data_IF_655096120976
#
_entry.id   IF_655096120976
#
_cell.length_a   1.000
_cell.length_b   1.000
_cell.length_c   1.000
_cell.angle_alpha   90.00
_cell.angle_beta   90.00
_cell.angle_gamma   90.00
#
_symmetry.space_group_name_H-M   'P 1'
#
loop_
_entity.id
_entity.type
_entity.pdbx_description
1 polymer ?
#
# COMPACT_ATOMS: atom_id res chain seq x y z
N UNK A 1 19.20 -2.28 37.69
CA UNK A 1 18.68 -3.72 36.63
C UNK A 1 17.59 -3.63 35.50
N UNK A 2 17.21 -3.61 34.79
CA UNK A 2 16.64 -3.15 34.02
C UNK A 2 15.66 -4.03 33.38
N UNK A 3 14.71 -4.18 33.55
CA UNK A 3 13.13 -5.41 32.64
C UNK A 3 12.59 -4.36 31.28
N UNK A 4 13.65 -4.13 30.49
CA UNK A 4 12.44 -3.36 29.16
C UNK A 4 11.29 -4.89 28.65
N UNK A 5 10.04 -4.62 28.68
CA UNK A 5 9.57 -5.79 28.42
C UNK A 5 9.74 -5.78 26.90
N UNK A 6 10.42 -6.43 26.09
CA UNK A 6 10.79 -6.89 24.84
C UNK A 6 9.72 -6.10 23.73
N UNK A 7 9.70 -5.20 23.00
CA UNK A 7 9.23 -4.66 22.18
C UNK A 7 9.08 -6.37 20.86
N UNK A 8 7.85 -7.39 21.22
CA UNK A 8 7.63 -7.94 20.31
C UNK A 8 6.58 -7.56 19.49
N UNK A 9 7.59 -7.29 18.12
CA UNK A 9 7.26 -6.99 16.85
C UNK A 9 6.97 -8.35 16.46
N UNK A 10 5.79 -9.20 16.95
CA UNK A 10 4.85 -9.78 15.84
C UNK A 10 4.69 -9.26 14.89
N UNK A 11 4.60 -9.90 13.73
CA UNK A 11 4.19 -9.43 12.32
C UNK A 11 2.37 -9.79 12.77
N UNK A 12 1.55 -8.91 12.53
CA UNK A 12 0.72 -8.58 13.26
C UNK A 12 -0.15 -9.80 11.65
N UNK A 13 -0.54 -11.32 12.12
CA UNK A 13 -1.34 -12.38 11.18
C UNK A 13 -2.63 -11.54 11.70
N UNK A 14 -3.63 -11.45 10.48
CA UNK A 14 -4.62 -11.97 10.74
C UNK A 14 -5.15 -12.92 10.42
N UNK A 15 -5.56 -13.80 11.87
CA UNK A 15 -5.34 -15.40 11.40
C UNK A 15 -6.55 -15.93 10.62
N UNK A 16 -7.47 -15.16 10.56
CA UNK A 16 -8.68 -15.71 9.87
C UNK A 16 -7.85 -15.74 8.50
N UNK A 17 -7.82 -14.47 7.93
CA UNK A 17 -7.23 -14.63 6.27
C UNK A 17 -6.15 -15.36 6.16
N UNK A 18 -4.96 -15.69 6.74
CA UNK A 18 -3.80 -16.09 6.32
C UNK A 18 -3.89 -17.62 6.45
N UNK A 19 -4.70 -18.41 7.68
CA UNK A 19 -4.26 -19.72 7.82
C UNK A 19 -5.81 -20.20 8.27
N UNK A 20 -6.94 -19.45 7.44
CA UNK A 20 -8.00 -20.30 7.24
C UNK A 20 -8.50 -19.64 5.64
N UNK A 21 -9.14 -18.88 5.59
CA UNK A 21 -9.51 -18.16 4.61
C UNK A 21 -8.69 -18.79 2.61
N UNK A 22 -7.42 -18.37 3.66
CA UNK A 22 -6.42 -17.96 2.13
C UNK A 22 -5.90 -19.90 1.42
N UNK A 23 -5.87 -20.37 2.68
CA UNK A 23 -5.52 -21.88 2.45
C UNK A 23 -6.68 -22.44 2.06
N UNK A 24 -7.65 -22.18 2.78
CA UNK A 24 -8.64 -23.14 2.09
C UNK A 24 -9.32 -22.92 0.88
N UNK A 25 -9.55 -21.53 0.06
CA UNK A 25 -9.73 -21.06 -1.20
C UNK A 25 -8.85 -21.81 -2.03
N UNK A 26 -7.34 -21.67 -1.74
CA UNK A 26 -6.38 -22.23 -3.28
C UNK A 26 -6.63 -23.98 -3.00
N UNK A 27 -7.04 -24.48 -2.03
CA UNK A 27 -7.27 -26.19 -1.47
C UNK A 27 -8.41 -26.15 -2.75
N UNK A 28 -9.32 -25.18 -2.33
CA UNK A 28 -10.46 -25.13 -3.14
C UNK A 28 -10.61 -24.81 -4.58
N UNK A 29 -9.77 -24.17 -4.81
CA UNK A 29 -9.36 -23.99 -6.31
C UNK A 29 -8.80 -25.18 -6.81
N UNK A 30 -7.90 -25.21 -6.66
CA UNK A 30 -7.09 -26.69 -6.98
C UNK A 30 -7.58 -28.39 -7.24
N UNK A 31 -8.57 -28.07 -5.90
CA UNK A 31 -9.47 -29.54 -5.82
C UNK A 31 -10.63 -28.99 -6.96
N UNK A 32 -11.22 -28.42 -6.92
CA UNK A 32 -12.34 -28.24 -7.99
C UNK A 32 -11.84 -28.36 -9.27
N UNK A 33 -10.53 -27.42 -10.17
CA UNK A 33 -9.76 -27.15 -11.04
C UNK A 33 -9.64 -28.60 -11.62
N UNK A 34 -9.29 -29.40 -10.55
CA UNK A 34 -8.29 -31.22 -10.95
C UNK A 34 -9.96 -31.66 -11.22
N UNK A 35 -10.83 -31.88 -10.35
CA UNK A 35 -12.50 -32.44 -11.10
C UNK A 35 -13.18 -31.87 -12.22
N UNK A 36 -12.73 -30.82 -12.39
CA UNK A 36 -13.16 -30.08 -13.84
C UNK A 36 -12.31 -30.82 -15.09
N UNK A 37 -10.83 -30.65 -14.84
CA UNK A 37 -10.09 -31.18 -15.23
C UNK A 37 -10.30 -32.72 -15.97
N UNK A 38 -10.38 -33.27 -14.90
CA UNK A 38 -11.33 -35.06 -15.27
C UNK A 38 -12.10 -34.85 -16.21
N UNK A 39 -13.13 -34.40 -16.25
CA UNK A 39 -14.64 -34.03 -16.82
C UNK A 39 -14.77 -33.53 -17.66
N UNK A 40 -13.42 -32.56 -18.35
CA UNK A 40 -13.41 -31.18 -18.99
C UNK A 40 -13.82 -31.93 -20.62
N UNK A 41 -14.48 -31.26 -21.23
CA UNK A 41 -14.99 -31.80 -22.89
C UNK A 41 -16.42 -32.77 -22.81
N UNK A 42 -16.52 -33.02 -21.27
CA UNK A 42 -18.01 -33.60 -21.38
C UNK A 42 -18.98 -32.66 -20.88
N UNK A 43 -20.23 -32.01 -21.84
CA UNK A 43 -20.80 -30.37 -21.21
C UNK A 43 -22.07 -31.18 -20.01
N UNK A 44 -21.47 -32.25 -19.41
CA UNK A 44 -22.18 -32.91 -17.95
C UNK A 44 -22.43 -31.92 -17.10
N UNK A 45 -23.62 -31.66 -16.77
CA UNK A 45 -24.18 -31.25 -15.49
C UNK A 45 -22.88 -30.87 -14.09
N UNK A 46 -22.09 -32.58 -13.91
CA UNK A 46 -20.91 -32.18 -12.99
C UNK A 46 -20.44 -31.56 -13.37
N UNK A 47 -19.65 -31.20 -14.93
CA UNK A 47 -18.28 -30.98 -15.05
C UNK A 47 -19.08 -28.90 -15.16
N UNK A 48 -20.10 -28.61 -15.39
CA UNK A 48 -20.35 -27.29 -15.01
C UNK A 48 -20.64 -27.01 -13.72
N UNK A 49 -20.73 -27.81 -12.94
CA UNK A 49 -20.05 -27.32 -11.29
C UNK A 49 -19.30 -27.45 -10.90
N UNK A 50 -18.36 -27.92 -11.01
CA UNK A 50 -17.14 -27.73 -11.29
C UNK A 50 -16.25 -26.78 -11.16
N UNK A 51 -16.55 -26.49 -12.46
CA UNK A 51 -16.29 -24.92 -13.06
C UNK A 51 -16.61 -23.71 -12.58
N UNK A 52 -17.72 -24.25 -11.58
CA UNK A 52 -19.07 -22.84 -11.49
C UNK A 52 -18.02 -22.85 -10.02
N UNK A 53 -17.59 -23.92 -9.16
CA UNK A 53 -17.01 -23.61 -7.59
C UNK A 53 -15.32 -23.43 -8.26
N UNK A 54 -14.78 -23.56 -9.30
CA UNK A 54 -13.59 -23.36 -9.38
C UNK A 54 -12.99 -22.07 -10.01
N UNK A 55 -14.30 -21.78 -10.53
CA UNK A 55 -14.36 -19.95 -10.89
C UNK A 55 -14.28 -19.03 -9.64
N UNK A 56 -15.77 -19.37 -8.65
CA UNK A 56 -15.66 -18.68 -7.46
C UNK A 56 -14.51 -18.52 -6.66
N UNK A 57 -13.91 -19.89 -6.50
CA UNK A 57 -12.64 -20.22 -5.32
C UNK A 57 -11.59 -19.34 -5.60
N UNK A 58 -10.98 -19.25 -7.26
CA UNK A 58 -10.05 -18.50 -7.43
C UNK A 58 -10.88 -16.51 -7.67
N UNK A 59 -11.93 -16.61 -7.98
CA UNK A 59 -11.74 -15.42 -7.45
C UNK A 59 -12.31 -14.72 -6.35
N UNK A 60 -12.00 -15.39 -5.35
CA UNK A 60 -12.05 -15.03 -4.01
C UNK A 60 -10.08 -14.82 -3.25
N UNK A 61 -9.55 -15.48 -4.32
CA UNK A 61 -7.80 -16.10 -4.03
C UNK A 61 -7.79 -14.19 -4.86
N UNK A 62 -8.51 -14.30 -5.92
CA UNK A 62 -7.94 -12.88 -6.84
C UNK A 62 -8.46 -11.55 -5.89
N UNK A 63 -9.45 -11.92 -5.27
CA UNK A 63 -10.08 -10.63 -4.74
C UNK A 63 -9.04 -10.57 -2.96
N UNK A 64 -8.56 -11.77 -2.72
CA UNK A 64 -7.41 -11.42 -1.31
C UNK A 64 -6.23 -10.91 -1.45
N UNK A 65 -5.97 -11.33 -2.51
CA UNK A 65 -4.73 -10.67 -3.66
C UNK A 65 -4.71 -9.15 -3.37
N UNK A 66 -5.99 -8.75 -4.31
CA UNK A 66 -6.28 -7.47 -4.07
C UNK A 66 -6.47 -6.46 -3.03
N UNK A 67 -6.84 -7.29 -2.22
CA UNK A 67 -7.09 -6.22 -0.65
C UNK A 67 -5.49 -6.06 -0.28
N UNK A 68 -4.62 -6.65 -0.36
CA UNK A 68 -3.37 -6.81 -0.08
C UNK A 68 -2.67 -5.56 -0.48
N UNK A 69 -2.73 -5.52 -2.04
CA UNK A 69 -2.25 -4.24 -2.32
C UNK A 69 -3.08 -2.85 -1.91
N UNK A 70 -4.08 -3.14 -1.60
CA UNK A 70 -5.11 -1.87 -1.24
C UNK A 70 -4.62 -1.49 -0.01
N UNK A 71 -4.46 -2.43 1.00
CA UNK A 71 -4.14 -2.05 2.32
C UNK A 71 -1.99 -1.60 2.13
N UNK A 72 -1.38 -1.84 1.22
CA UNK A 72 0.05 -1.42 0.57
C UNK A 72 0.00 -0.05 0.45
N UNK A 73 -1.07 0.80 -0.28
CA UNK A 73 -0.98 2.21 -0.96
C UNK A 73 -1.60 2.72 0.49
N UNK A 74 -2.49 1.98 1.46
CA UNK A 74 -3.11 2.85 2.69
C UNK A 74 -1.71 3.42 3.37
N UNK A 75 -0.99 2.14 3.92
CA UNK A 75 0.33 2.33 4.03
C UNK A 75 1.14 3.45 3.71
N UNK A 76 1.41 3.61 2.39
CA UNK A 76 2.20 4.17 1.90
C UNK A 76 2.00 5.37 1.73
N UNK A 77 1.02 6.11 1.71
CA UNK A 77 0.13 7.34 2.25
C UNK A 77 0.17 7.82 3.68
N UNK A 78 0.23 7.09 4.84
CA UNK A 78 0.94 7.18 5.89
C UNK A 78 2.25 7.53 6.37
N UNK A 79 2.74 6.27 5.53
CA UNK A 79 4.46 6.35 5.67
C UNK A 79 4.67 8.29 4.75
N UNK A 80 4.46 8.32 3.72
CA UNK A 80 5.13 9.63 3.03
C UNK A 80 4.46 11.09 3.97
N UNK A 81 3.17 11.12 4.44
CA UNK A 81 3.07 11.80 5.83
C UNK A 81 3.83 12.14 6.69
N UNK A 82 4.53 10.98 7.20
CA UNK A 82 5.61 10.67 8.68
C UNK A 82 6.49 10.94 8.03
N UNK A 83 7.36 10.78 6.65
CA UNK A 83 8.56 11.26 6.29
C UNK A 83 8.88 12.92 6.21
N UNK A 84 7.83 13.37 5.73
CA UNK A 84 7.57 14.98 5.41
C UNK A 84 7.39 15.30 6.43
N UNK A 85 6.30 15.51 6.96
CA UNK A 85 6.52 15.70 8.30
C UNK A 85 7.74 15.66 9.48
N UNK A 86 8.36 14.54 9.69
CA UNK A 86 9.97 14.59 10.16
C UNK A 86 10.66 15.44 9.34
N UNK A 87 10.85 15.25 8.62
CA UNK A 87 12.17 15.94 7.90
C UNK A 87 11.72 17.89 7.64
N UNK A 88 10.82 17.91 7.63
CA UNK A 88 9.95 19.44 8.00
C UNK A 88 10.21 19.73 9.54
N UNK A 89 10.27 18.90 10.73
CA UNK A 89 10.23 19.31 11.69
C UNK A 89 12.03 19.12 11.87
N UNK A 90 12.88 18.55 11.51
CA UNK A 90 14.16 18.22 11.69
C UNK A 90 14.88 19.73 10.93
N UNK A 91 14.77 19.92 9.80
CA UNK A 91 14.79 21.38 9.31
C UNK A 91 14.22 22.73 9.60
N UNK A 92 13.11 22.79 10.50
CA UNK A 92 12.76 24.46 10.64
C UNK A 92 12.30 24.13 12.34
N UNK A 93 12.37 22.91 13.02
CA UNK A 93 11.96 22.86 14.62
C UNK A 93 10.07 22.77 14.72
N UNK A 94 9.81 23.17 13.46
CA UNK A 94 8.18 23.15 13.55
C UNK A 94 7.65 22.15 13.12
N UNK A 95 6.03 21.68 13.68
CA UNK A 95 5.59 20.51 13.13
C UNK A 95 4.29 21.34 11.72
N UNK A 96 4.85 20.13 11.04
CA UNK A 96 4.02 20.15 10.36
C UNK A 96 2.34 20.30 9.96
N UNK A 97 2.08 19.83 11.17
CA UNK A 97 0.82 19.17 11.51
C UNK A 97 -0.17 20.51 11.49
N UNK A 98 0.22 21.59 11.75
CA UNK A 98 -0.36 23.01 11.87
C UNK A 98 -0.74 23.40 10.08
N UNK A 99 -0.06 23.01 9.39
CA UNK A 99 -0.09 23.63 7.92
C UNK A 99 -0.51 21.95 7.28
N UNK A 100 -0.41 20.88 7.60
CA UNK A 100 -0.67 19.95 7.00
C UNK A 100 -2.22 20.11 6.22
N UNK A 101 -3.29 20.19 6.84
CA UNK A 101 -4.57 20.97 6.85
C UNK A 101 -5.12 21.25 5.39
N UNK A 102 -4.02 21.84 5.19
CA UNK A 102 -3.80 22.83 3.80
C UNK A 102 -2.90 22.13 2.65
N UNK A 103 -2.56 21.10 2.97
CA UNK A 103 -1.75 20.27 1.84
C UNK A 103 -2.61 18.74 1.67
N UNK A 104 -2.43 19.07 0.15
CA UNK A 104 -3.21 17.27 -0.52
C UNK A 104 -1.71 16.24 -0.31
N UNK A 105 -2.49 14.66 -0.35
CA UNK A 105 -1.48 13.75 -0.46
C UNK A 105 -1.09 13.98 -1.85
N UNK A 106 -0.72 14.68 -2.70
CA UNK A 106 -0.60 14.62 -3.69
C UNK A 106 0.70 15.75 -3.59
N UNK A 107 0.57 16.80 -3.36
CA UNK A 107 1.51 17.47 -2.52
C UNK A 107 2.74 16.98 -2.12
N UNK A 108 1.92 16.46 -0.67
CA UNK A 108 3.21 15.94 0.23
C UNK A 108 3.72 14.68 -0.41
N UNK A 109 3.20 13.98 -1.70
CA UNK A 109 4.22 12.83 -2.41
C UNK A 109 5.11 13.61 -3.21
N UNK A 110 4.76 14.55 -3.97
CA UNK A 110 5.28 15.68 -4.63
C UNK A 110 6.74 16.57 -3.54
N UNK A 111 6.15 16.50 -2.77
CA UNK A 111 7.47 17.25 -1.32
C UNK A 111 8.72 16.23 -0.92
N UNK A 112 8.16 15.08 -1.07
CA UNK A 112 9.05 14.12 -0.73
C UNK A 112 10.37 13.94 -1.03
N UNK A 113 10.36 14.27 -2.67
CA UNK A 113 11.72 14.54 -3.76
C UNK A 113 12.61 15.58 -3.18
N UNK A 114 12.27 16.74 -2.33
CA UNK A 114 12.25 17.87 -2.48
C UNK A 114 13.71 17.76 -1.60
N UNK A 115 14.95 18.05 -1.97
CA UNK A 115 16.07 18.29 -1.39
C UNK A 115 16.35 18.98 -0.36
N UNK A 116 16.47 18.79 1.14
CA UNK A 116 16.56 19.36 2.34
C UNK A 116 16.19 21.13 2.15
N UNK A 117 17.41 21.96 1.67
CA UNK A 117 17.38 23.58 1.32
C UNK A 117 15.92 23.57 0.26
N UNK A 118 15.33 23.10 -0.40
CA UNK A 118 14.70 23.40 -0.46
C UNK A 118 12.62 23.19 -0.18
N UNK A 119 12.97 22.14 0.96
CA UNK A 119 11.51 21.94 1.41
C UNK A 119 10.69 22.40 2.20
N UNK A 120 11.56 23.84 2.76
CA UNK A 120 10.70 24.32 3.78
C UNK A 120 9.83 25.24 2.86
N UNK A 121 10.92 25.94 1.90
CA UNK A 121 9.92 26.78 0.64
C UNK A 121 8.95 26.54 -0.12
N UNK A 122 8.96 24.79 -0.12
CA UNK A 122 8.56 23.92 -1.24
C UNK A 122 7.11 23.84 -0.42
N UNK A 123 7.08 23.94 0.66
CA UNK A 123 6.09 23.27 1.81
C UNK A 123 5.13 24.45 1.80
N UNK A 124 5.67 25.89 2.08
CA UNK A 124 5.21 27.13 2.84
C UNK A 124 4.32 27.68 0.92
N UNK A 125 5.10 27.44 -0.38
CA UNK A 125 3.83 27.20 -1.47
C UNK A 125 3.05 26.26 -2.02
N UNK A 126 2.99 25.35 -1.45
CA UNK A 126 2.03 24.23 -1.74
C UNK A 126 1.13 24.75 -0.67
N UNK A 127 1.03 25.09 0.74
CA UNK A 127 -0.06 25.22 1.54
C UNK A 127 -0.31 26.74 0.87
N UNK A 128 0.10 27.78 -0.17
CA UNK A 128 -1.13 28.38 -0.77
C UNK A 128 -1.14 27.92 -1.93
N UNK A 129 -1.43 26.55 -2.19
CA UNK A 129 -2.00 26.08 -3.40
C UNK A 129 -0.75 26.06 -4.36
N UNK A 130 -0.23 25.62 -4.65
CA UNK A 130 1.41 25.15 -5.75
C UNK A 130 0.81 23.90 -5.51
N UNK A 131 0.68 23.91 -7.21
CA UNK A 131 0.11 22.40 -7.60
C UNK A 131 1.37 21.05 -7.64
N UNK A 132 1.08 19.98 -7.30
CA UNK A 132 2.13 19.00 -7.56
C UNK A 132 2.87 18.74 -8.19
N UNK A 133 2.49 18.93 -9.60
CA UNK A 133 3.29 19.31 -10.89
C UNK A 133 4.33 20.21 -11.01
N UNK A 134 3.95 21.90 -10.51
CA UNK A 134 4.64 22.46 -9.80
C UNK A 134 5.48 22.85 -9.13
N UNK A 135 5.43 21.76 -7.84
CA UNK A 135 6.50 21.21 -6.91
C UNK A 135 7.74 20.54 -7.53
N UNK A 136 7.66 19.75 -8.40
CA UNK A 136 8.21 18.86 -8.85
C UNK A 136 9.46 19.78 -9.71
N UNK A 137 8.13 20.71 -10.74
CA UNK A 137 9.41 21.59 -11.79
C UNK A 137 9.98 22.41 -11.19
N UNK A 138 10.10 23.01 -9.76
CA UNK A 138 10.42 24.12 -8.77
C UNK A 138 11.95 22.42 -8.14
N UNK A 139 11.86 22.01 -7.92
CA UNK A 139 12.75 21.22 -7.40
C UNK A 139 13.63 20.62 -8.52
N UNK A 140 13.67 20.72 -9.70
CA UNK A 140 14.06 20.75 -10.69
C UNK A 140 15.34 19.33 -10.43
N UNK A 141 16.53 19.97 -10.78
CA UNK A 141 18.00 19.61 -11.12
C UNK A 141 18.13 18.50 -9.40
N UNK A 142 17.66 19.57 -8.45
CA UNK A 142 17.98 18.40 -6.94
C UNK A 142 16.88 17.14 -6.80
N UNK A 143 15.86 16.78 -7.64
CA UNK A 143 14.99 15.76 -7.55
C UNK A 143 16.10 14.52 -6.62
N UNK A 144 15.44 13.94 -5.76
CA UNK A 144 16.25 13.18 -5.64
C UNK A 144 15.13 11.92 -5.51
N UNK A 145 15.97 10.96 -6.17
CA UNK A 145 14.81 9.89 -6.48
C UNK A 145 14.58 8.50 -5.66
N UNK A 146 13.69 7.91 -4.90
CA UNK A 146 13.15 6.90 -3.79
C UNK A 146 13.52 5.77 -4.50
N UNK A 147 14.74 5.26 -3.77
CA UNK A 147 15.46 4.35 -4.35
C UNK A 147 15.09 3.08 -3.80
N UNK A 148 13.93 3.09 -3.01
CA UNK A 148 13.11 1.82 -2.44
C UNK A 148 12.16 1.48 -3.41
N UNK A 149 11.80 2.41 -4.62
CA UNK A 149 10.61 1.92 -5.69
C UNK A 149 11.33 0.50 -6.77
N UNK A 150 11.69 -0.83 -6.34
CA UNK A 150 12.02 -2.14 -7.35
C UNK A 150 10.86 -2.39 -7.74
#
# INVERSE_FOLDING_TARGET
MSSDPSSRHSARYYWPHHFVVLPLALLLTFYAGKHYADGAGSDTALARVWFTLALLAATVVGALLLLRQHYALGLQDRVIRLEVRQRYFELTGQSLRTLEARLTLKQLTALRFAPDEQLPRLVEAATQGLAPSAIIEQIGAGYQPDSLRL
#
